data_IF_304500743719
#
_entry.id   IF_304500743719
#
_cell.length_a   1.000
_cell.length_b   1.000
_cell.length_c   1.000
_cell.angle_alpha   90.00
_cell.angle_beta   90.00
_cell.angle_gamma   90.00
#
_symmetry.space_group_name_H-M   'P 1'
#
loop_
_entity.id
_entity.type
_entity.pdbx_description
1 polymer ?
#
# COMPACT_ATOMS: atom_id res chain seq x y z
N UNK A 1 -5.53 -17.33 -7.90
CA UNK A 1 -4.22 -17.21 -8.62
C UNK A 1 -4.31 -18.13 -9.93
N UNK A 2 -3.86 -18.01 -10.97
CA UNK A 2 -4.97 -18.52 -12.11
C UNK A 2 -3.78 -19.47 -12.70
N UNK A 3 -3.18 -20.34 -11.71
CA UNK A 3 -2.53 -21.38 -12.12
C UNK A 3 -2.57 -22.26 -13.22
N UNK A 4 -3.60 -22.97 -13.36
CA UNK A 4 -3.70 -23.76 -14.46
C UNK A 4 -3.75 -23.25 -15.41
N UNK A 5 -4.22 -21.92 -15.65
CA UNK A 5 -4.46 -20.89 -16.74
C UNK A 5 -2.90 -20.61 -17.32
N UNK A 6 -1.82 -20.13 -16.46
CA UNK A 6 -0.12 -19.74 -16.48
C UNK A 6 -0.05 -21.20 -16.77
N UNK A 7 0.22 -21.99 -16.59
CA UNK A 7 0.77 -23.58 -17.24
C UNK A 7 0.17 -23.99 -18.68
N UNK A 8 -1.39 -23.73 -19.11
CA UNK A 8 -1.72 -24.08 -19.98
C UNK A 8 -0.76 -23.06 -20.96
N UNK A 9 -0.72 -21.67 -21.16
CA UNK A 9 0.10 -20.56 -21.74
C UNK A 9 1.59 -21.43 -22.12
N UNK A 10 2.08 -21.76 -20.71
CA UNK A 10 3.84 -22.27 -20.66
C UNK A 10 3.83 -23.24 -21.88
N UNK A 11 2.43 -24.34 -21.58
CA UNK A 11 2.88 -25.51 -22.46
C UNK A 11 2.40 -25.68 -23.95
N UNK A 12 1.61 -24.28 -24.00
CA UNK A 12 1.19 -23.71 -25.57
C UNK A 12 2.35 -23.41 -26.04
N UNK A 13 3.03 -22.70 -25.35
CA UNK A 13 4.32 -22.00 -25.71
C UNK A 13 4.07 -20.50 -26.49
N UNK A 14 3.07 -20.09 -25.66
CA UNK A 14 2.80 -18.54 -26.17
C UNK A 14 3.53 -17.46 -25.08
N UNK A 15 4.28 -16.42 -25.44
CA UNK A 15 4.77 -15.50 -24.84
C UNK A 15 3.74 -14.98 -23.72
N UNK A 16 4.30 -14.82 -22.60
CA UNK A 16 3.49 -14.32 -21.49
C UNK A 16 4.25 -13.30 -20.45
N UNK A 17 3.48 -12.60 -19.93
CA UNK A 17 4.31 -11.67 -18.73
C UNK A 17 3.20 -12.26 -17.26
N UNK A 18 3.54 -12.31 -16.26
CA UNK A 18 3.01 -12.16 -14.97
C UNK A 18 3.26 -10.77 -14.35
N UNK A 19 1.92 -9.88 -14.20
CA UNK A 19 1.95 -8.93 -13.44
C UNK A 19 1.59 -9.40 -11.70
N UNK A 20 2.85 -8.33 -11.57
CA UNK A 20 2.94 -8.21 -9.76
C UNK A 20 2.51 -7.46 -9.23
N UNK A 21 1.33 -6.76 -8.84
CA UNK A 21 0.73 -5.22 -8.14
C UNK A 21 1.25 -4.98 -6.79
N UNK A 22 2.13 -5.90 -6.19
CA UNK A 22 2.18 -5.71 -4.89
C UNK A 22 3.70 -6.11 -4.56
N UNK A 23 4.33 -6.37 -3.54
CA UNK A 23 5.58 -6.75 -3.30
C UNK A 23 5.67 -7.89 -3.66
N UNK A 24 6.66 -8.27 -4.13
CA UNK A 24 7.83 -9.47 -4.60
C UNK A 24 7.92 -10.57 -3.22
N UNK A 25 8.21 -9.69 -2.32
CA UNK A 25 8.47 -10.51 -1.12
C UNK A 25 7.63 -10.90 -0.31
N UNK A 26 6.30 -10.10 -0.62
CA UNK A 26 4.80 -10.48 0.04
C UNK A 26 4.71 -11.94 -0.61
N UNK A 27 4.27 -12.19 -1.85
CA UNK A 27 4.37 -13.22 -3.18
C UNK A 27 5.23 -14.07 -2.56
N UNK A 28 6.82 -14.09 -2.18
CA UNK A 28 7.20 -15.20 -2.12
C UNK A 28 7.19 -16.08 -0.66
N UNK A 29 6.65 -15.22 0.15
CA UNK A 29 6.16 -15.42 1.54
C UNK A 29 4.80 -16.41 1.65
N UNK A 30 4.38 -15.96 0.68
CA UNK A 30 2.87 -16.33 0.76
C UNK A 30 3.26 -18.02 0.05
N UNK A 31 3.54 -17.96 -1.19
CA UNK A 31 4.11 -19.63 -1.31
C UNK A 31 5.03 -20.26 -0.69
N UNK A 32 5.59 -20.17 -0.20
CA UNK A 32 6.47 -20.43 0.47
C UNK A 32 5.55 -21.20 1.93
N UNK A 33 5.02 -20.22 2.92
CA UNK A 33 4.30 -20.54 4.06
C UNK A 33 2.97 -21.22 4.30
N UNK A 34 2.12 -21.36 3.13
CA UNK A 34 0.55 -21.32 2.75
C UNK A 34 0.06 -21.84 1.23
N UNK A 35 -0.11 -21.22 0.29
CA UNK A 35 -0.96 -21.14 -1.02
C UNK A 35 0.28 -22.35 -2.08
N UNK A 36 1.70 -22.11 -1.58
CA UNK A 36 2.15 -22.85 -2.18
C UNK A 36 2.13 -24.21 -1.66
N UNK A 37 2.61 -24.38 -0.26
CA UNK A 37 2.08 -25.87 0.16
C UNK A 37 0.84 -26.74 0.34
N UNK A 38 -0.36 -25.83 -0.48
CA UNK A 38 -1.24 -26.79 -1.24
C UNK A 38 -1.13 -26.67 -2.38
N UNK A 39 -0.83 -25.69 -3.01
CA UNK A 39 -0.63 -25.80 -4.69
C UNK A 39 0.46 -26.87 -4.77
N UNK A 40 1.32 -27.87 -4.17
CA UNK A 40 2.57 -28.50 -4.64
C UNK A 40 1.38 -29.95 -4.31
N UNK A 41 0.28 -29.97 -3.49
CA UNK A 41 -0.37 -31.23 -3.28
C UNK A 41 -0.56 -31.16 -4.53
N UNK A 42 -1.15 -30.38 -5.00
CA UNK A 42 -2.11 -30.22 -7.15
C UNK A 42 -1.08 -30.54 -8.05
N UNK A 43 0.43 -30.61 -8.05
CA UNK A 43 1.61 -30.86 -8.20
C UNK A 43 2.05 -29.58 -9.28
N UNK A 44 1.88 -28.00 -8.65
CA UNK A 44 2.02 -26.95 -8.99
C UNK A 44 3.27 -25.92 -7.93
N UNK A 45 4.33 -26.37 -8.41
CA UNK A 45 5.43 -25.02 -8.31
C UNK A 45 5.00 -23.94 -8.53
N UNK A 46 4.39 -23.18 -7.28
CA UNK A 46 3.86 -21.81 -8.17
C UNK A 46 5.36 -20.90 -8.40
N UNK A 47 6.35 -20.76 -7.49
CA UNK A 47 7.50 -19.93 -8.01
C UNK A 47 8.11 -20.58 -9.31
N UNK A 48 8.08 -21.63 -9.54
CA UNK A 48 8.79 -22.26 -10.80
C UNK A 48 8.04 -21.53 -12.05
N UNK A 49 6.86 -22.01 -11.66
CA UNK A 49 5.38 -21.46 -13.10
C UNK A 49 5.98 -19.97 -13.10
N UNK A 50 5.75 -19.55 -12.07
CA UNK A 50 6.15 -17.85 -11.85
C UNK A 50 7.31 -17.16 -12.30
N UNK A 51 8.37 -17.87 -12.48
CA UNK A 51 9.67 -17.38 -13.14
C UNK A 51 10.01 -17.60 -14.20
N UNK A 52 9.63 -19.18 -14.70
CA UNK A 52 9.62 -19.38 -15.89
C UNK A 52 8.62 -18.76 -16.78
N UNK A 53 7.69 -17.50 -16.84
CA UNK A 53 7.28 -17.26 -17.35
C UNK A 53 8.50 -16.23 -18.06
N UNK A 54 7.81 -15.66 -19.16
CA UNK A 54 9.09 -15.01 -20.31
C UNK A 54 9.63 -13.54 -19.57
N UNK A 55 8.72 -12.86 -18.93
CA UNK A 55 9.04 -12.02 -18.43
C UNK A 55 7.48 -11.25 -17.00
N UNK A 56 8.70 -11.12 -15.81
CA UNK A 56 8.15 -10.94 -14.52
C UNK A 56 8.45 -9.20 -14.44
N UNK A 57 7.23 -8.88 -14.19
CA UNK A 57 6.72 -7.22 -13.53
C UNK A 57 6.56 -6.91 -12.55
N UNK A 58 7.12 -6.22 -11.90
CA UNK A 58 6.82 -5.83 -10.49
C UNK A 58 6.55 -4.52 -10.48
N UNK A 59 5.50 -4.28 -10.02
CA UNK A 59 4.87 -2.27 -9.67
C UNK A 59 5.03 -2.04 -8.66
N UNK A 60 6.35 -1.73 -8.46
CA UNK A 60 6.77 -1.47 -7.26
C UNK A 60 8.35 -1.09 -6.78
N UNK A 61 8.34 0.48 -5.78
CA UNK A 61 10.15 0.49 -5.76
C UNK A 61 10.57 -0.86 -5.15
N UNK A 62 12.12 -0.82 -5.52
CA UNK A 62 12.84 -2.28 -5.25
C UNK A 62 13.01 -1.14 -4.04
N UNK A 63 13.65 -0.28 -3.62
CA UNK A 63 14.37 -0.26 -1.90
C UNK A 63 13.05 -0.69 -0.88
N UNK A 64 12.10 -0.30 -1.03
CA UNK A 64 10.82 -0.79 -0.14
C UNK A 64 10.18 -2.22 -0.25
N UNK A 65 10.73 -3.40 -1.50
CA UNK A 65 10.30 -4.64 -1.27
C UNK A 65 11.52 -5.22 -0.94
N UNK A 66 11.62 -5.74 -0.21
CA UNK A 66 12.62 -7.14 0.78
C UNK A 66 13.14 -7.76 -0.24
N UNK A 67 12.44 -8.62 -1.14
CA UNK A 67 12.74 -9.27 -2.26
C UNK A 67 14.22 -9.22 -3.32
N UNK A 68 14.24 -7.34 -3.28
CA UNK A 68 15.03 -6.84 -3.97
C UNK A 68 16.38 -6.94 -3.45
N UNK A 69 16.46 -7.31 -2.26
CA UNK A 69 17.46 -7.54 -1.36
C UNK A 69 18.43 -9.00 -1.48
N UNK A 70 17.69 -9.89 -2.42
CA UNK A 70 17.91 -11.41 -2.32
C UNK A 70 18.25 -11.61 -4.42
N UNK A 71 19.00 -12.51 -4.54
CA UNK A 71 18.97 -13.10 -6.00
C UNK A 71 17.58 -13.20 -7.03
N UNK A 72 17.10 -12.98 -8.34
CA UNK A 72 16.04 -12.61 -8.64
C UNK A 72 16.23 -13.41 -9.68
N UNK A 73 15.63 -13.90 -10.69
CA UNK A 73 15.38 -14.45 -11.76
C UNK A 73 15.43 -12.97 -13.27
N UNK A 74 16.47 -13.47 -13.57
CA UNK A 74 16.75 -13.06 -14.67
C UNK A 74 15.41 -12.13 -15.89
N UNK A 75 14.47 -12.78 -15.53
CA UNK A 75 12.93 -12.04 -16.89
C UNK A 75 12.64 -11.33 -16.04
N UNK A 76 12.89 -11.09 -14.15
CA UNK A 76 12.58 -10.25 -13.74
C UNK A 76 12.49 -8.53 -13.66
N UNK A 77 11.71 -7.60 -13.96
CA UNK A 77 11.79 -6.39 -14.05
C UNK A 77 10.80 -5.26 -13.17
N UNK A 78 11.68 -4.74 -11.95
CA UNK A 78 10.71 -3.93 -11.07
C UNK A 78 10.23 -2.33 -12.21
N UNK A 79 9.35 -1.74 -12.27
CA UNK A 79 9.05 -0.83 -13.13
C UNK A 79 9.01 0.95 -12.53
N UNK A 80 8.29 0.31 -10.90
CA UNK A 80 7.79 1.85 -9.77
C UNK A 80 6.49 1.02 -9.75
N UNK A 81 5.51 1.77 -8.56
CA UNK A 81 4.26 1.55 -8.39
C UNK A 81 3.47 2.61 -9.80
N UNK A 82 2.54 1.69 -10.33
CA UNK A 82 1.56 2.19 -11.45
C UNK A 82 0.56 2.96 -10.61
N UNK A 83 0.84 4.92 -10.83
CA UNK A 83 -0.38 5.64 -9.81
C UNK A 83 -0.89 6.83 -10.71
N UNK A 84 -1.77 7.35 -10.76
CA UNK A 84 -1.96 8.49 -11.55
C UNK A 84 -0.82 9.55 -10.90
N UNK A 85 -0.50 10.34 -12.07
CA UNK A 85 0.41 11.50 -11.84
C UNK A 85 -0.10 12.68 -10.44
N UNK A 86 0.48 13.25 -9.11
CA UNK A 86 0.21 13.79 -7.94
C UNK A 86 0.12 14.78 -8.06
N UNK A 87 -1.17 15.80 -7.82
CA UNK A 87 -1.04 17.37 -8.04
C UNK A 87 -0.41 17.83 -7.20
N UNK A 88 -0.29 19.35 -7.66
CA UNK A 88 0.75 19.85 -6.44
C UNK A 88 0.23 20.17 -4.90
N UNK A 89 1.42 20.08 -3.86
CA UNK A 89 0.89 19.75 -2.84
C UNK A 89 0.31 21.43 -2.31
N UNK A 90 -0.53 21.30 -1.48
CA UNK A 90 -2.02 22.58 -1.17
C UNK A 90 -1.97 22.79 0.26
N UNK A 91 -0.69 22.43 0.89
CA UNK A 91 -1.25 22.03 2.50
C UNK A 91 -1.92 22.69 3.38
N UNK A 92 -3.09 22.15 3.78
CA UNK A 92 -3.60 23.02 4.97
C UNK A 92 -3.45 23.52 6.73
N UNK A 93 -3.65 24.29 6.98
CA UNK A 93 -3.43 24.89 8.32
C UNK A 93 -4.60 25.41 9.00
N UNK A 94 -4.89 24.33 9.75
CA UNK A 94 -4.49 23.58 10.80
C UNK A 94 -4.18 22.38 9.89
N UNK A 95 -3.50 21.28 10.05
CA UNK A 95 -3.14 20.30 9.63
C UNK A 95 -4.43 19.43 8.99
N UNK A 96 -4.48 19.24 7.38
CA UNK A 96 -5.35 18.09 7.46
C UNK A 96 -5.05 16.59 7.18
N UNK A 97 -5.81 15.59 7.95
CA UNK A 97 -5.62 13.84 8.11
C UNK A 97 -6.47 13.45 7.35
N UNK A 98 -6.18 12.19 6.19
CA UNK A 98 -6.63 11.25 5.53
C UNK A 98 -6.27 10.00 6.35
N UNK A 99 -8.04 9.67 6.69
CA UNK A 99 -7.99 8.48 7.32
C UNK A 99 -8.97 7.37 6.24
N UNK A 100 -8.00 6.78 5.56
CA UNK A 100 -8.40 5.74 4.60
C UNK A 100 -8.11 4.16 4.71
N UNK A 101 -9.04 3.89 5.27
CA UNK A 101 -9.06 2.04 5.47
C UNK A 101 -9.52 1.08 4.02
N UNK A 102 -9.12 -0.01 4.48
CA UNK A 102 -9.71 -1.17 2.94
C UNK A 102 -11.35 -0.75 2.68
N UNK A 103 -11.35 -1.05 1.23
CA UNK A 103 -12.91 -0.84 0.91
C UNK A 103 -13.10 -2.65 0.83
N UNK A 104 -12.37 -3.53 1.47
CA UNK A 104 -12.82 -5.13 1.88
C UNK A 104 -12.98 -5.04 2.99
N UNK A 105 -13.99 -5.30 3.89
CA UNK A 105 -14.77 -5.15 5.26
C UNK A 105 -14.09 -6.18 6.10
N UNK A 106 -13.15 -5.79 6.56
CA UNK A 106 -12.18 -6.44 7.32
C UNK A 106 -12.50 -6.92 8.35
N UNK A 107 -12.92 -8.22 9.10
CA UNK A 107 -12.96 -8.17 10.86
C UNK A 107 -12.36 -7.07 11.69
N UNK A 108 -13.22 -6.32 12.64
CA UNK A 108 -12.33 -5.32 13.28
C UNK A 108 -12.13 -4.03 12.90
N UNK A 109 -12.27 -4.07 11.21
CA UNK A 109 -11.79 -2.79 10.53
C UNK A 109 -12.75 -1.24 11.52
N UNK A 110 -14.35 -1.89 12.06
CA UNK A 110 -14.73 -0.66 12.81
C UNK A 110 -13.87 -0.04 14.17
N UNK A 111 -13.97 -0.87 14.64
CA UNK A 111 -13.22 -0.94 16.25
C UNK A 111 -11.72 0.01 15.89
N UNK A 112 -11.26 -0.20 14.75
CA UNK A 112 -10.04 0.50 14.37
C UNK A 112 -10.16 2.12 13.84
N UNK A 113 -10.88 2.14 12.85
CA UNK A 113 -11.70 3.29 12.81
C UNK A 113 -12.17 4.06 14.06
N UNK A 114 -12.97 3.60 14.83
CA UNK A 114 -13.22 4.62 16.26
C UNK A 114 -12.15 4.59 16.89
N UNK A 115 -11.14 3.85 17.18
CA UNK A 115 -10.40 4.49 17.52
C UNK A 115 -9.40 5.24 17.64
N UNK A 116 -9.22 5.53 15.77
CA UNK A 116 -8.77 6.40 15.18
C UNK A 116 -9.21 7.68 15.28
N UNK A 117 -10.68 7.70 14.93
CA UNK A 117 -11.33 8.71 15.26
C UNK A 117 -10.94 9.35 16.77
N UNK A 118 -11.33 8.88 17.38
CA UNK A 118 -11.20 9.13 18.83
C UNK A 118 -9.63 9.78 19.26
N UNK A 119 -8.79 9.28 18.54
CA UNK A 119 -7.09 9.98 18.67
C UNK A 119 -7.36 11.08 18.16
N UNK A 120 -7.91 11.04 16.64
CA UNK A 120 -7.71 12.74 16.42
C UNK A 120 -8.86 13.50 16.60
N UNK A 121 -10.04 13.04 17.54
CA UNK A 121 -10.60 14.22 18.43
C UNK A 121 -9.92 15.23 19.03
N UNK A 122 -9.08 14.60 19.87
CA UNK A 122 -8.50 15.42 20.89
C UNK A 122 -6.88 15.85 20.35
N UNK A 123 -6.73 16.36 19.01
CA UNK A 123 -5.44 16.47 18.46
C UNK A 123 -5.85 17.97 17.88
N UNK A 124 -4.94 18.95 17.65
CA UNK A 124 -5.45 20.36 16.59
C UNK A 124 -5.51 20.28 15.41
N UNK A 125 -5.94 19.71 14.69
CA UNK A 125 -6.17 19.48 13.45
C UNK A 125 -7.41 19.46 12.87
N UNK A 126 -7.74 18.94 11.82
CA UNK A 126 -8.53 18.35 10.97
C UNK A 126 -8.66 17.24 10.56
N UNK A 127 -9.20 16.65 9.99
CA UNK A 127 -9.44 14.94 9.49
C UNK A 127 -10.82 14.95 9.07
N UNK A 128 -10.38 14.18 7.78
CA UNK A 128 -11.40 13.24 6.44
C UNK A 128 -11.58 11.91 6.77
N UNK A 129 -11.96 11.22 7.50
CA UNK A 129 -11.92 9.76 7.66
C UNK A 129 -13.32 9.52 6.13
N UNK A 130 -12.56 8.68 5.32
CA UNK A 130 -13.56 8.09 4.20
C UNK A 130 -13.66 6.23 4.87
N UNK A 131 -14.96 5.56 4.59
CA UNK A 131 -15.39 4.35 4.85
C UNK A 131 -15.57 3.40 3.89
N UNK A 132 -15.74 4.33 2.32
CA UNK A 132 -15.26 3.93 1.25
C UNK A 132 -17.17 2.33 0.99
N UNK A 133 -18.04 3.07 1.85
CA UNK A 133 -19.14 2.24 1.88
C UNK A 133 -19.59 1.21 2.87
N UNK A 134 -17.77 0.87 2.98
CA UNK A 134 -17.96 -0.80 4.38
C UNK A 134 -18.45 -0.48 5.73
N UNK A 135 -18.04 0.80 6.18
CA UNK A 135 -19.05 1.43 7.44
C UNK A 135 -19.69 2.34 7.03
N UNK A 136 -21.51 2.66 7.86
CA UNK A 136 -22.13 3.68 7.72
C UNK A 136 -21.17 4.69 8.20
N UNK A 137 -21.33 5.84 7.90
CA UNK A 137 -20.83 7.22 8.53
C UNK A 137 -21.25 7.59 9.96
N UNK A 138 -22.77 7.58 10.25
CA UNK A 138 -23.80 7.70 10.98
C UNK A 138 -23.65 6.65 12.63
N UNK A 139 -22.97 5.66 12.19
CA UNK A 139 -22.33 4.80 13.02
C UNK A 139 -21.19 4.87 13.67
N UNK A 140 -20.23 5.83 13.31
CA UNK A 140 -19.38 6.57 13.71
C UNK A 140 -19.09 6.86 14.60
N UNK A 141 -17.83 7.35 15.58
CA UNK A 141 -18.04 8.57 16.25
C UNK A 141 -17.90 10.00 15.81
N UNK A 142 -18.38 10.62 16.56
CA UNK A 142 -18.88 12.11 15.59
C UNK A 142 -17.43 13.13 16.63
N UNK A 143 -16.87 13.94 16.19
CA UNK A 143 -15.77 14.74 16.58
C UNK A 143 -15.99 16.19 15.99
N UNK A 144 -16.04 17.51 16.34
CA UNK A 144 -15.54 18.80 15.87
C UNK A 144 -14.68 18.84 14.22
N UNK A 145 -13.66 18.48 15.14
CA UNK A 145 -12.58 18.35 14.01
C UNK A 145 -12.34 16.99 12.92
N UNK A 146 -13.55 15.97 12.58
CA UNK A 146 -13.59 15.07 12.49
C UNK A 146 -14.48 15.13 11.41
N UNK A 147 -14.40 14.96 9.59
CA UNK A 147 -15.48 14.78 9.12
C UNK A 147 -15.70 13.20 8.31
N UNK A 148 -16.76 12.48 8.98
CA UNK A 148 -16.82 11.07 8.32
C UNK A 148 -17.75 10.95 6.95
N UNK A 149 -16.84 10.36 6.13
CA UNK A 149 -17.97 10.55 4.63
C UNK A 149 -17.74 8.98 3.93
N UNK A 150 -18.55 8.87 3.21
CA UNK A 150 -18.62 7.61 2.20
C UNK A 150 -17.43 7.51 1.22
N UNK A 151 -17.57 8.16 0.58
CA UNK A 151 -16.48 8.47 -0.28
C UNK A 151 -15.41 9.85 -0.60
N UNK A 152 -14.38 10.22 -1.03
CA UNK A 152 -13.89 11.16 -1.55
C UNK A 152 -12.95 10.58 -2.62
N UNK A 153 -12.54 11.47 -3.66
CA UNK A 153 -11.52 11.63 -4.50
C UNK A 153 -10.05 11.79 -3.55
N UNK A 154 -9.33 10.54 -3.54
CA UNK A 154 -7.72 11.04 -3.16
C UNK A 154 -6.71 11.54 -3.70
N UNK A 155 -6.69 11.93 -4.95
CA UNK A 155 -6.23 12.33 -5.61
C UNK A 155 -6.53 14.09 -5.67
N UNK A 156 -8.09 14.21 -5.33
CA UNK A 156 -7.77 15.78 -4.98
C UNK A 156 -7.77 16.05 -3.50
N UNK A 157 -7.71 15.19 -2.70
CA UNK A 157 -8.09 15.49 -1.32
C UNK A 157 -6.41 15.00 -0.55
N UNK A 158 -5.44 14.29 -1.09
CA UNK A 158 -4.05 13.80 -0.39
C UNK A 158 -3.63 15.52 -0.62
N UNK A 159 -3.31 16.50 -2.19
CA UNK A 159 -2.17 17.55 -1.66
C UNK A 159 -2.24 18.15 -0.67
N UNK A 160 -3.56 18.06 -0.30
CA UNK A 160 -4.20 19.33 0.58
C UNK A 160 -3.74 18.67 2.07
N UNK A 161 -3.49 17.31 2.30
CA UNK A 161 -3.47 16.65 3.64
C UNK A 161 -1.81 16.51 3.78
N UNK A 162 -1.59 16.73 5.45
CA UNK A 162 -0.40 16.34 6.13
C UNK A 162 -0.13 15.08 6.30
N UNK A 163 -0.96 13.92 6.26
CA UNK A 163 -0.57 13.26 6.73
C UNK A 163 -1.21 11.88 6.14
N UNK A 164 -1.06 10.60 5.82
CA UNK A 164 -2.45 9.37 6.09
C UNK A 164 -2.35 8.50 7.09
N UNK A 165 -3.20 8.54 7.36
CA UNK A 165 -3.71 6.96 8.37
C UNK A 165 -4.21 5.60 7.30
N UNK A 166 -3.76 4.99 7.42
CA UNK A 166 -4.69 3.87 6.62
C UNK A 166 -4.09 2.79 6.76
N UNK A 167 -4.53 1.93 6.02
CA UNK A 167 -3.97 0.11 6.81
C UNK A 167 -3.10 -1.02 5.67
N UNK A 168 -2.05 -0.07 5.26
CA UNK A 168 -1.14 -0.29 4.35
C UNK A 168 -1.53 -1.26 2.67
N UNK A 169 -2.23 -0.74 2.47
CA UNK A 169 -2.63 -1.08 0.82
C UNK A 169 -1.52 -0.40 -0.09
N UNK A 170 -1.26 -1.26 -1.14
CA UNK A 170 -0.36 -1.32 -1.80
C UNK A 170 -0.44 0.71 -2.58
N UNK A 171 -1.32 0.84 -3.31
CA UNK A 171 -1.98 1.73 -4.35
C UNK A 171 -2.25 3.06 -3.42
N UNK A 172 -3.06 2.51 -2.41
CA UNK A 172 -3.02 4.09 -1.25
C UNK A 172 -2.01 4.86 -0.68
N UNK A 173 -0.87 3.48 -0.35
CA UNK A 173 0.39 3.70 0.25
C UNK A 173 1.43 4.18 -0.81
N UNK A 174 1.56 4.45 -1.94
CA UNK A 174 2.11 4.86 -2.86
C UNK A 174 1.83 6.03 -3.33
N UNK A 175 0.54 6.14 -3.25
CA UNK A 175 -0.12 7.24 -3.95
C UNK A 175 0.15 7.92 -2.62
N UNK A 176 -0.08 8.02 -1.74
CA UNK A 176 0.42 8.90 -0.71
C UNK A 176 1.81 9.34 -0.67
N UNK A 177 3.10 8.80 -0.61
CA UNK A 177 3.81 9.12 -0.99
C UNK A 177 4.52 9.39 -1.74
N UNK A 178 3.77 9.36 -3.12
CA UNK A 178 3.62 10.00 -4.09
C UNK A 178 3.28 11.65 -4.26
N UNK A 179 2.48 12.11 -2.99
CA UNK A 179 2.06 13.67 -2.75
C UNK A 179 2.95 13.79 -1.09
N UNK A 180 4.22 12.96 -1.47
CA UNK A 180 5.47 13.25 0.14
C UNK A 180 4.91 13.42 1.16
N UNK A 181 3.33 12.70 1.87
CA UNK A 181 2.74 12.14 2.74
C UNK A 181 3.60 10.95 3.58
N UNK A 182 4.00 11.35 4.65
CA UNK A 182 4.18 10.32 5.93
C UNK A 182 2.80 9.49 6.17
N UNK A 183 3.22 8.26 6.28
CA UNK A 183 1.93 7.26 6.71
C UNK A 183 2.20 6.80 7.88
N UNK A 184 0.71 6.62 9.12
CA UNK A 184 0.68 5.55 10.01
C UNK A 184 0.02 4.57 9.18
N UNK A 185 0.61 3.37 9.58
CA UNK A 185 0.15 1.92 8.65
C UNK A 185 -0.25 1.33 10.01
N UNK A 186 -2.12 1.04 9.79
CA UNK A 186 -2.89 0.08 10.59
C UNK A 186 -3.28 -0.78 9.95
N UNK A 187 -2.29 -2.03 9.76
CA UNK A 187 -3.00 -3.10 8.93
C UNK A 187 -4.48 -4.09 9.29
N UNK A 188 -4.94 -3.97 8.26
CA UNK A 188 -6.27 -4.86 8.50
C UNK A 188 -6.41 -5.93 8.99
N UNK A 189 -5.41 -6.45 8.06
CA UNK A 189 -5.74 -7.89 7.82
C UNK A 189 -4.26 -8.79 7.93
N UNK A 190 -4.01 -9.75 9.05
CA UNK A 190 -2.67 -10.42 8.85
C UNK A 190 -2.34 -11.45 7.66
N UNK A 191 -3.16 -11.29 7.12
CA UNK A 191 -2.77 -12.45 5.96
C UNK A 191 -2.43 -11.55 4.00
N UNK A 192 -2.41 -10.41 4.51
CA UNK A 192 -2.27 -9.32 3.18
C UNK A 192 -0.81 -8.90 3.45
N UNK A 193 -0.52 -8.47 2.70
CA UNK A 193 0.51 -7.68 2.08
C UNK A 193 0.91 -6.33 3.01
N UNK A 194 -0.07 -5.85 3.63
CA UNK A 194 -0.50 -4.53 4.94
C UNK A 194 0.52 -4.37 5.40
N UNK A 195 1.00 -5.65 5.98
CA UNK A 195 2.06 -5.62 7.21
C UNK A 195 3.59 -5.12 6.84
N UNK A 196 4.03 -5.83 5.98
CA UNK A 196 5.10 -5.70 4.98
C UNK A 196 5.07 -4.29 4.90
N UNK A 197 4.36 -4.08 3.90
CA UNK A 197 4.03 -2.21 3.30
C UNK A 197 4.38 -1.58 4.39
N UNK A 198 3.81 -1.51 5.56
CA UNK A 198 3.58 -0.74 6.63
C UNK A 198 5.41 -1.10 7.36
N UNK A 199 5.86 -2.35 7.51
CA UNK A 199 7.12 -2.46 7.93
C UNK A 199 8.06 -2.00 6.95
N UNK A 200 8.02 -1.58 5.59
CA UNK A 200 9.00 -1.09 5.11
C UNK A 200 8.60 0.20 5.22
N UNK A 201 7.65 1.11 4.93
CA UNK A 201 7.31 2.12 5.37
C UNK A 201 8.33 2.87 6.45
N UNK A 202 7.65 1.98 7.64
CA UNK A 202 8.42 2.38 9.11
C UNK A 202 10.27 2.06 8.93
N UNK A 203 10.62 1.37 8.77
CA UNK A 203 12.40 0.94 8.09
C UNK A 203 12.47 2.19 7.06
N UNK A 204 12.19 2.68 6.19
CA UNK A 204 12.18 3.83 5.32
C UNK A 204 12.24 5.18 6.15
N UNK A 205 11.74 5.61 7.23
CA UNK A 205 11.56 6.34 8.23
C UNK A 205 10.71 7.11 7.14
N UNK A 206 9.46 6.85 6.51
CA UNK A 206 8.72 7.44 5.49
C UNK A 206 7.30 7.33 6.22
N UNK A 207 6.94 6.90 7.92
CA UNK A 207 6.07 6.33 7.84
C UNK A 207 6.34 5.87 9.67
N UNK A 208 5.04 5.56 10.12
CA UNK A 208 4.97 4.49 11.13
C UNK A 208 4.12 3.27 11.21
N UNK A 209 4.21 2.12 11.71
CA UNK A 209 3.27 0.94 11.44
C UNK A 209 3.43 0.14 12.67
N UNK A 210 2.10 0.06 13.16
CA UNK A 210 1.23 -0.12 14.51
C UNK A 210 0.50 -2.03 14.35
N UNK A 211 0.56 -2.13 15.98
CA UNK A 211 -0.63 -3.44 15.26
C UNK A 211 -1.99 -3.26 15.33
N UNK A 212 -2.96 -3.97 14.59
CA UNK A 212 -4.32 -3.71 14.61
C UNK A 212 -4.70 -3.42 15.92
N UNK A 213 -4.43 -4.01 17.24
CA UNK A 213 -4.85 -3.70 18.81
C UNK A 213 -4.28 -2.23 19.40
N UNK A 214 -3.58 -1.76 18.66
CA UNK A 214 -3.66 -0.55 18.87
C UNK A 214 -4.11 0.39 19.81
N UNK A 215 -3.73 1.00 21.12
CA UNK A 215 -4.76 1.86 21.67
C UNK A 215 -5.29 3.11 20.92
N UNK A 216 -6.47 3.79 21.62
CA UNK A 216 -6.58 5.01 21.02
C UNK A 216 -5.35 5.93 21.34
N UNK A 217 -4.80 5.51 22.20
CA UNK A 217 -3.31 6.69 23.09
C UNK A 217 -2.19 6.35 21.72
N UNK A 218 -1.96 5.36 21.71
CA UNK A 218 -0.70 5.20 20.97
C UNK A 218 -1.25 4.94 19.47
N UNK A 219 -2.26 5.48 19.36
CA UNK A 219 -2.57 5.85 17.48
C UNK A 219 -2.42 7.73 17.22
N UNK A 220 -3.32 8.37 18.78
CA UNK A 220 -2.76 9.95 19.09
C UNK A 220 -1.55 9.90 18.96
N UNK A 221 -0.61 9.05 19.68
CA UNK A 221 0.88 9.52 19.83
C UNK A 221 1.59 9.38 18.74
N UNK A 222 1.32 8.73 18.09
CA UNK A 222 1.89 8.08 16.28
C UNK A 222 1.57 9.16 15.50
N UNK A 223 0.66 9.83 15.91
CA UNK A 223 -0.27 10.61 14.67
C UNK A 223 0.48 12.10 14.85
N UNK A 224 0.75 12.25 16.48
CA UNK A 224 1.83 14.05 16.61
C UNK A 224 2.99 13.47 16.12
N UNK A 225 3.72 12.55 16.46
CA UNK A 225 5.33 12.18 16.29
C UNK A 225 5.08 12.06 14.71
N UNK A 226 4.24 11.71 14.01
CA UNK A 226 4.39 11.97 12.24
C UNK A 226 4.52 13.24 12.04
N UNK A 227 3.66 13.85 12.83
CA UNK A 227 3.47 15.44 12.10
C UNK A 227 4.26 16.45 12.87
N UNK A 228 4.70 16.23 14.14
CA UNK A 228 5.85 17.22 14.83
C UNK A 228 7.49 16.83 14.08
N UNK A 229 7.46 15.66 13.66
CA UNK A 229 9.34 14.82 13.37
C UNK A 229 9.40 15.18 12.02
N UNK A 230 9.91 16.43 11.31
CA UNK A 230 10.68 16.73 10.12
C UNK A 230 11.15 15.81 9.26
N UNK A 231 11.82 14.76 9.76
CA UNK A 231 12.57 13.59 9.50
C UNK A 231 11.51 12.53 8.58
N UNK A 232 10.02 12.50 9.07
CA UNK A 232 9.28 11.22 8.38
C UNK A 232 8.49 12.07 7.28
N UNK A 233 8.41 13.22 7.35
CA UNK A 233 8.40 14.22 5.87
C UNK A 233 9.09 14.05 4.80
N UNK A 234 10.27 14.03 5.40
CA UNK A 234 11.59 14.38 4.52
C UNK A 234 11.94 13.29 3.84
N UNK A 235 11.54 11.79 4.60
CA UNK A 235 12.09 10.47 3.68
C UNK A 235 10.73 10.11 3.06
N UNK A 236 9.42 10.91 3.10
CA UNK A 236 8.47 10.51 2.18
C UNK A 236 8.61 11.52 0.75
N UNK A 237 8.89 12.54 0.94
CA UNK A 237 9.35 13.41 0.09
C UNK A 237 10.56 12.77 -0.74
N UNK A 238 11.32 12.27 -0.26
CA UNK A 238 12.30 11.13 -1.23
C UNK A 238 11.89 10.21 -1.64
N UNK A 239 11.79 9.03 -0.84
CA UNK A 239 10.49 7.70 -1.84
C UNK A 239 9.34 8.52 -3.04
N UNK A 240 8.83 9.92 -2.78
CA UNK A 240 7.60 10.37 -3.35
C UNK A 240 8.66 10.84 -4.52
N UNK A 241 9.81 11.27 -4.84
CA UNK A 241 10.20 11.44 -6.43
C UNK A 241 10.61 10.32 -6.74
N UNK A 242 11.29 9.46 -6.15
CA UNK A 242 11.14 8.16 -7.06
C UNK A 242 10.42 7.82 -7.56
N UNK A 243 9.03 7.81 -7.00
CA UNK A 243 7.57 7.34 -7.63
C UNK A 243 7.47 7.87 -8.78
N UNK A 244 7.40 9.56 -8.61
CA UNK A 244 6.97 10.33 -9.98
C UNK A 244 8.25 10.15 -10.96
N UNK A 245 9.15 10.11 -10.69
CA UNK A 245 10.48 9.78 -11.36
C UNK A 245 10.33 8.70 -12.10
N UNK A 246 9.80 7.15 -11.44
CA UNK A 246 9.09 6.48 -12.27
C UNK A 246 8.09 6.66 -13.39
N UNK A 247 8.35 6.05 -14.76
CA UNK A 247 7.50 5.88 -15.96
C UNK A 247 7.02 4.52 -15.70
N UNK A 248 6.47 3.94 -14.71
CA UNK A 248 5.95 2.74 -14.66
C UNK A 248 5.08 2.22 -15.45
N UNK A 249 4.22 2.72 -15.99
CA UNK A 249 2.81 2.77 -16.78
C UNK A 249 3.61 2.78 -18.41
N UNK A 250 4.98 3.39 -18.89
CA UNK A 250 5.29 3.48 -19.88
C UNK A 250 6.73 2.12 -20.11
N UNK A 251 7.09 2.15 -19.33
CA UNK A 251 8.24 0.91 -19.37
C UNK A 251 7.22 -0.43 -18.89
N UNK A 252 6.35 -0.85 -18.29
CA UNK A 252 5.44 -1.88 -18.39
C UNK A 252 5.16 -2.00 -19.64
N UNK A 253 4.41 -1.27 -20.71
CA UNK A 253 3.73 -1.30 -21.60
C UNK A 253 5.00 -1.34 -22.74
N UNK A 254 6.38 -0.66 -23.04
CA UNK A 254 7.01 -1.23 -23.73
C UNK A 254 8.07 -2.65 -23.46
N UNK A 255 8.04 -3.50 -21.88
CA UNK A 255 8.55 -4.38 -21.95
C UNK A 255 7.39 -5.56 -22.16
N UNK A 256 5.78 -5.11 -22.06
CA UNK A 256 5.34 -6.52 -22.76
C UNK A 256 5.31 -6.45 -24.07
N UNK A 257 5.08 -5.19 -24.80
CA UNK A 257 5.18 -5.32 -26.30
C UNK A 257 6.26 -5.65 -26.85
N UNK A 258 7.56 -5.84 -26.00
CA UNK A 258 8.51 -6.51 -26.60
C UNK A 258 8.57 -8.31 -26.40
N UNK A 259 7.83 -8.81 -25.92
CA UNK A 259 7.65 -9.90 -25.90
C UNK A 259 7.48 -10.56 -27.42
N UNK A 260 6.46 -10.05 -28.28
CA UNK A 260 6.23 -10.40 -29.65
C UNK A 260 7.03 -10.59 -30.23
#
# INVERSE_FOLDING_TARGET
MLLPALRAVQDACIPHAVFTHTFRGYINGLHRLGAGTVSRLYGYHVTTIWDSADLNIVATLPRLDPASRRPQPDNLRWVGPIIAAPARPQREDPPLVLVSMSTNGFRGQRRTVERTINALATLPLRAIVTTAGVLNPDDLPKALNVDVVGYVDHGELMPRCSLVVGHGGHSSSFRALAHDLPLLVIPASPLSDQRMIGASIAAARAGLSLRRSASTETIRRAITTLLTTPQYRSAATQIGAEVRASDATGQAARLITGLT
#
